data_IF_992172288906
#
_entry.id   IF_992172288906
#
_cell.length_a   1.000
_cell.length_b   1.000
_cell.length_c   1.000
_cell.angle_alpha   90.00
_cell.angle_beta   90.00
_cell.angle_gamma   90.00
#
_symmetry.space_group_name_H-M   'P 1'
#
loop_
_entity.id
_entity.type
_entity.pdbx_description
1 polymer ?
#
# COMPACT_ATOMS: atom_id res chain seq x y z
N UNK A 1 -33.75 -29.70 -1.10
CA UNK A 1 -33.00 -28.05 -1.67
C UNK A 1 -32.81 -27.40 -0.45
N UNK A 2 -32.11 -27.87 0.72
CA UNK A 2 -31.44 -26.95 1.83
C UNK A 2 -30.38 -27.13 2.31
N UNK A 3 -29.49 -28.23 1.61
CA UNK A 3 -28.51 -28.63 1.97
C UNK A 3 -27.16 -27.84 1.28
N UNK A 4 -27.11 -26.76 0.28
CA UNK A 4 -26.13 -25.97 -0.18
C UNK A 4 -25.95 -24.81 0.36
N UNK A 5 -26.55 -24.32 1.40
CA UNK A 5 -25.95 -22.94 1.70
C UNK A 5 -25.58 -22.98 2.57
N UNK A 6 -25.27 -24.21 3.21
CA UNK A 6 -24.05 -23.84 4.73
C UNK A 6 -22.47 -24.64 4.50
N UNK A 7 -22.41 -24.83 3.19
CA UNK A 7 -20.70 -25.44 2.62
C UNK A 7 -20.26 -24.30 2.15
N UNK A 8 -20.53 -23.25 1.96
CA UNK A 8 -20.22 -21.86 0.82
C UNK A 8 -19.31 -20.94 2.46
N UNK A 9 -20.06 -21.36 3.39
CA UNK A 9 -19.76 -20.10 4.52
C UNK A 9 -18.35 -20.34 4.80
N UNK A 10 -17.70 -20.87 5.23
CA UNK A 10 -16.09 -21.06 5.51
C UNK A 10 -15.26 -20.65 4.97
N UNK A 11 -15.16 -20.57 3.35
CA UNK A 11 -14.22 -19.97 2.37
C UNK A 11 -14.31 -18.15 2.53
N UNK A 12 -15.61 -18.01 2.33
CA UNK A 12 -15.94 -16.44 2.27
C UNK A 12 -15.93 -15.70 3.99
N UNK A 13 -16.05 -16.41 4.45
CA UNK A 13 -15.51 -16.09 6.17
C UNK A 13 -13.99 -15.89 6.47
N UNK A 14 -13.54 -16.49 5.79
CA UNK A 14 -11.74 -16.32 5.90
C UNK A 14 -11.47 -14.98 5.14
N UNK A 15 -12.11 -14.93 3.83
CA UNK A 15 -11.80 -13.76 3.32
C UNK A 15 -12.46 -11.94 3.32
N UNK A 16 -13.59 -12.53 4.45
CA UNK A 16 -13.91 -11.46 5.43
C UNK A 16 -12.99 -10.94 6.38
N UNK A 17 -11.82 -11.79 7.04
CA UNK A 17 -11.49 -11.78 7.87
C UNK A 17 -9.50 -11.65 7.39
N UNK A 18 -9.62 -11.33 5.69
CA UNK A 18 -8.64 -10.70 4.81
C UNK A 18 -9.17 -9.37 4.58
N UNK A 19 -10.46 -9.23 4.38
CA UNK A 19 -11.16 -7.58 3.82
C UNK A 19 -11.38 -6.77 4.97
N UNK A 20 -11.26 -7.04 6.39
CA UNK A 20 -11.54 -7.00 7.50
C UNK A 20 -10.24 -5.79 8.21
N UNK A 21 -9.09 -5.86 7.06
CA UNK A 21 -7.72 -4.94 7.91
C UNK A 21 -7.65 -3.67 7.17
N UNK A 22 -8.52 -3.33 6.11
CA UNK A 22 -8.71 -2.53 4.78
C UNK A 22 -8.73 -0.74 5.34
N UNK A 23 -8.77 -0.51 6.45
CA UNK A 23 -9.17 0.86 7.10
C UNK A 23 -7.68 1.26 7.75
N UNK A 24 -6.81 0.67 7.56
CA UNK A 24 -5.65 0.81 8.44
C UNK A 24 -5.10 1.71 7.98
N UNK A 25 -5.13 2.22 6.81
CA UNK A 25 -4.22 3.50 5.87
C UNK A 25 -5.10 4.64 5.67
N UNK A 26 -6.21 4.87 5.86
CA UNK A 26 -7.39 6.14 5.61
C UNK A 26 -7.11 6.51 6.94
N UNK A 27 -7.06 5.69 8.15
CA UNK A 27 -6.79 6.72 9.29
C UNK A 27 -5.42 6.62 9.58
N UNK A 28 -4.61 6.66 9.03
CA UNK A 28 -3.17 6.89 9.21
C UNK A 28 -2.46 8.46 8.17
N UNK A 29 -3.29 8.07 7.30
CA UNK A 29 -3.97 9.36 6.08
C UNK A 29 -4.45 10.56 6.93
N UNK A 30 -5.94 10.30 7.59
CA UNK A 30 -5.79 11.22 8.51
C UNK A 30 -5.50 11.44 9.27
N UNK A 31 -4.75 11.12 10.31
CA UNK A 31 -3.93 11.57 11.02
C UNK A 31 -2.47 12.30 10.34
N UNK A 32 -1.98 12.05 9.36
CA UNK A 32 -0.76 12.73 8.88
C UNK A 32 -1.53 13.91 8.22
N UNK A 33 -2.76 13.45 7.85
CA UNK A 33 -3.60 14.86 7.40
C UNK A 33 -3.75 16.06 8.42
N UNK A 34 -4.26 15.74 9.61
CA UNK A 34 -3.92 16.28 10.68
C UNK A 34 -3.46 16.85 11.69
N UNK A 35 -2.09 16.27 11.35
CA UNK A 35 -0.90 16.99 11.97
C UNK A 35 -0.33 17.93 10.84
N UNK A 36 -0.52 17.69 9.22
CA UNK A 36 -0.59 18.67 8.77
C UNK A 36 -1.05 19.97 8.53
N UNK A 37 -2.28 19.88 8.85
CA UNK A 37 -3.25 21.35 9.27
C UNK A 37 -2.87 21.86 10.04
N UNK A 38 -2.30 20.73 11.21
CA UNK A 38 -1.80 21.91 12.48
C UNK A 38 -1.04 22.62 12.06
N UNK A 39 -0.06 22.75 10.97
CA UNK A 39 0.77 23.76 11.32
C UNK A 39 0.22 24.96 9.62
N UNK A 40 -1.21 24.86 9.26
CA UNK A 40 -1.17 25.90 7.73
C UNK A 40 -1.49 27.21 8.77
N UNK A 41 -0.75 28.20 8.44
CA UNK A 41 -1.28 29.28 8.33
C UNK A 41 -2.17 30.17 7.00
N UNK A 42 -3.32 30.96 7.23
CA UNK A 42 -4.37 31.49 5.85
C UNK A 42 -2.84 31.86 4.57
N UNK A 43 -2.84 31.70 3.47
CA UNK A 43 -2.30 32.14 2.42
C UNK A 43 -1.13 31.77 2.33
N UNK A 44 -0.72 30.04 2.34
CA UNK A 44 0.17 29.50 2.08
C UNK A 44 0.21 28.92 0.52
N UNK A 45 0.93 28.38 -0.18
CA UNK A 45 0.72 27.66 -1.50
C UNK A 45 0.21 26.23 -0.92
N UNK A 46 -0.65 25.21 -1.93
CA UNK A 46 -1.16 24.23 -1.52
C UNK A 46 0.17 23.14 -1.15
N UNK A 47 -0.35 22.45 0.37
CA UNK A 47 0.84 21.20 -0.14
C UNK A 47 0.75 20.08 -1.13
N UNK A 48 2.02 20.55 -1.68
CA UNK A 48 2.43 19.63 -2.53
C UNK A 48 2.33 17.77 -1.54
N UNK A 49 1.81 16.65 -2.78
CA UNK A 49 1.88 15.85 -1.99
C UNK A 49 2.15 14.69 -3.32
N UNK A 50 3.14 13.51 -2.96
CA UNK A 50 3.43 12.43 -3.58
C UNK A 50 2.78 10.86 -3.15
N UNK A 51 2.00 10.28 -3.63
CA UNK A 51 2.12 9.03 -2.66
C UNK A 51 2.90 7.52 -3.58
N UNK A 52 3.52 6.75 -2.63
CA UNK A 52 4.18 5.42 -3.38
C UNK A 52 3.24 4.76 -2.77
N UNK A 53 2.87 3.48 -3.86
CA UNK A 53 1.80 2.66 -3.19
C UNK A 53 1.92 1.82 -3.70
N UNK A 54 1.86 0.32 -3.52
CA UNK A 54 1.39 -1.17 -4.46
C UNK A 54 -0.33 -1.39 -4.79
N UNK A 55 -0.68 -0.59 -4.71
CA UNK A 55 -2.60 -0.54 -5.39
C UNK A 55 -3.45 -1.68 -4.59
N UNK A 56 -3.05 -2.00 -3.21
CA UNK A 56 -3.87 -3.06 -2.90
C UNK A 56 -5.16 -2.33 -2.43
N UNK A 57 -6.45 -2.85 -1.71
CA UNK A 57 -7.59 -2.40 -1.13
C UNK A 57 -7.30 -1.19 -0.13
N UNK A 58 -6.96 -1.37 0.56
CA UNK A 58 -6.73 -0.34 1.14
C UNK A 58 -5.75 0.74 1.40
N UNK A 59 -4.94 0.78 0.15
CA UNK A 59 -4.05 1.51 -0.90
C UNK A 59 -5.17 2.97 -1.38
N UNK A 60 -6.33 1.98 -1.79
CA UNK A 60 -7.46 2.37 -2.83
C UNK A 60 -8.27 2.94 -2.17
N UNK A 61 -8.49 2.81 -0.95
CA UNK A 61 -9.44 3.67 -0.39
C UNK A 61 -8.41 4.95 0.36
N UNK A 62 -7.51 4.78 0.98
CA UNK A 62 -6.28 6.23 1.07
C UNK A 62 -6.16 7.08 0.08
N UNK A 63 -5.90 6.71 -0.87
CA UNK A 63 -6.03 7.74 -2.36
C UNK A 63 -7.53 8.28 -2.52
N UNK A 64 -8.42 7.37 -2.54
CA UNK A 64 -9.76 8.13 -2.52
C UNK A 64 -9.76 9.03 -1.58
N UNK A 65 -9.83 8.65 -0.27
CA UNK A 65 -9.63 9.58 0.70
C UNK A 65 -9.31 10.97 0.84
N UNK A 66 -7.62 10.91 -0.02
CA UNK A 66 -6.67 11.95 -0.37
C UNK A 66 -7.68 12.53 -1.64
N UNK A 67 -8.30 11.89 -2.54
CA UNK A 67 -8.62 12.58 -3.28
C UNK A 67 -9.69 13.43 -3.31
N UNK A 68 -10.73 13.05 -2.15
CA UNK A 68 -11.44 14.26 -1.91
C UNK A 68 -11.47 15.56 -0.74
N UNK A 69 -9.87 15.46 -0.43
CA UNK A 69 -9.40 16.54 0.00
C UNK A 69 -9.07 17.88 -0.86
N UNK A 70 -9.86 19.19 -0.49
CA UNK A 70 -9.67 20.47 -1.17
C UNK A 70 -8.13 20.47 -2.03
N UNK A 71 -7.90 21.05 -2.98
CA UNK A 71 -6.77 20.86 -3.87
C UNK A 71 -6.40 22.07 -3.81
N UNK A 72 -7.30 23.18 -2.71
CA UNK A 72 -6.26 24.11 -2.98
C UNK A 72 -5.28 24.30 -1.58
N UNK A 73 -5.88 23.33 -0.82
CA UNK A 73 -4.88 23.17 0.47
C UNK A 73 -4.23 22.08 0.41
N UNK A 74 -4.14 20.77 -0.71
CA UNK A 74 -3.72 19.46 -0.58
C UNK A 74 -3.80 19.33 -1.87
N UNK A 75 -2.13 19.31 -3.23
CA UNK A 75 -2.63 18.96 -4.01
C UNK A 75 -1.65 17.72 -4.68
N UNK A 76 -2.36 16.77 -4.91
CA UNK A 76 -1.94 15.40 -4.82
C UNK A 76 -1.33 15.35 -6.48
N UNK A 77 0.18 15.62 -6.65
CA UNK A 77 0.63 15.54 -7.76
C UNK A 77 1.06 14.76 -8.54
N UNK A 78 0.97 13.32 -7.89
CA UNK A 78 1.65 12.20 -8.36
C UNK A 78 1.27 10.85 -7.66
N UNK A 79 1.46 9.57 -8.17
CA UNK A 79 0.94 8.44 -7.60
C UNK A 79 2.30 7.59 -8.13
N UNK A 80 3.19 6.94 -7.36
CA UNK A 80 3.80 6.05 -7.98
C UNK A 80 3.72 4.36 -7.36
N UNK A 81 3.86 3.18 -8.12
CA UNK A 81 3.38 2.46 -7.92
C UNK A 81 4.84 1.24 -7.65
N UNK A 82 4.60 1.10 -6.90
CA UNK A 82 5.17 -0.34 -6.20
C UNK A 82 4.84 -1.49 -7.06
N UNK A 83 5.32 -2.18 -7.66
CA UNK A 83 5.14 -3.69 -8.13
C UNK A 83 5.93 -4.83 -7.73
N UNK A 84 5.86 -4.61 -5.98
CA UNK A 84 6.99 -5.49 -5.59
C UNK A 84 6.26 -6.22 -4.14
N UNK A 85 4.71 -5.70 -4.00
CA UNK A 85 3.59 -6.82 -3.68
C UNK A 85 2.54 -7.06 -3.82
N UNK A 86 1.38 -6.35 -3.80
CA UNK A 86 0.12 -6.81 -3.84
C UNK A 86 -0.57 -6.87 -5.43
N UNK A 87 0.12 -6.05 -6.45
CA UNK A 87 0.02 -5.56 -8.07
C UNK A 87 0.91 -5.74 -9.03
N UNK A 88 0.31 -6.57 -9.80
CA UNK A 88 0.88 -6.25 -11.16
C UNK A 88 0.59 -4.95 -11.61
N UNK A 89 1.70 -4.22 -12.53
CA UNK A 89 2.03 -3.15 -12.88
C UNK A 89 1.00 -2.37 -13.83
N UNK A 90 0.35 -3.68 -14.78
CA UNK A 90 -0.59 -3.28 -15.68
C UNK A 90 -2.26 -3.56 -14.97
N UNK A 91 -2.23 -3.96 -13.80
CA UNK A 91 -3.29 -3.92 -13.26
C UNK A 91 -3.67 -2.76 -12.56
N UNK A 92 -2.43 -2.19 -11.50
CA UNK A 92 -2.36 -1.35 -10.66
C UNK A 92 -2.67 0.05 -11.29
N UNK A 93 -2.00 0.85 -12.53
CA UNK A 93 -1.98 1.56 -13.69
C UNK A 93 -3.05 1.73 -14.40
N UNK A 94 -4.00 0.85 -14.37
CA UNK A 94 -5.18 1.19 -15.01
C UNK A 94 -6.34 1.13 -13.71
N UNK A 95 -6.01 0.70 -12.40
CA UNK A 95 -7.01 0.77 -11.69
C UNK A 95 -6.71 2.13 -11.28
N UNK A 96 -5.61 2.74 -11.10
CA UNK A 96 -5.43 4.42 -10.88
C UNK A 96 -5.74 5.33 -11.67
N UNK A 97 -5.88 4.79 -13.33
CA UNK A 97 -6.50 5.87 -14.03
C UNK A 97 -8.04 5.97 -14.44
N UNK A 98 -8.34 4.31 -13.63
CA UNK A 98 -9.74 4.51 -13.14
C UNK A 98 -10.56 5.13 -12.39
N UNK A 99 -10.03 4.96 -11.41
CA UNK A 99 -9.98 6.17 -10.64
C UNK A 99 -9.81 7.72 -10.37
N UNK A 100 -8.89 8.10 -11.05
CA UNK A 100 -8.31 9.56 -11.02
C UNK A 100 -9.49 9.63 -12.26
N UNK A 101 -9.80 8.97 -13.24
CA UNK A 101 -11.12 9.24 -13.82
C UNK A 101 -12.55 9.60 -13.07
N UNK A 102 -12.37 8.60 -12.74
CA UNK A 102 -13.78 8.84 -11.63
C UNK A 102 -13.68 10.25 -11.10
N UNK A 103 -12.71 10.77 -10.46
CA UNK A 103 -12.36 11.52 -9.54
C UNK A 103 -12.51 13.05 -10.49
N UNK A 104 -12.31 13.29 -12.00
CA UNK A 104 -11.96 14.00 -12.75
C UNK A 104 -10.72 14.53 -12.02
N UNK A 105 -9.59 13.57 -11.36
CA UNK A 105 -8.19 14.17 -11.55
C UNK A 105 -7.18 13.82 -12.73
N UNK A 106 -7.35 13.71 -13.75
CA UNK A 106 -6.56 13.58 -14.57
C UNK A 106 -5.28 14.20 -15.12
N UNK A 107 -5.57 15.25 -14.14
CA UNK A 107 -4.02 16.02 -14.11
C UNK A 107 -2.52 15.44 -12.92
N UNK A 108 -3.07 14.28 -12.48
CA UNK A 108 -2.23 13.56 -11.26
C UNK A 108 -1.82 12.58 -11.87
N UNK A 109 -0.15 12.84 -12.19
CA UNK A 109 1.14 11.73 -12.63
C UNK A 109 0.87 10.55 -12.50
N UNK A 110 1.06 9.08 -13.04
CA UNK A 110 1.09 8.08 -12.67
C UNK A 110 2.73 7.60 -13.20
N UNK A 111 3.21 7.46 -12.02
CA UNK A 111 4.50 6.20 -12.62
C UNK A 111 4.33 5.15 -11.94
N UNK A 112 5.11 4.42 -12.69
CA UNK A 112 5.40 2.66 -12.26
C UNK A 112 6.86 2.07 -12.22
N UNK A 113 6.77 1.25 -10.72
CA UNK A 113 8.30 0.90 -10.59
C UNK A 113 8.23 -0.27 -11.13
N UNK A 114 9.10 -0.67 -10.80
CA UNK A 114 9.89 -2.45 -11.07
C UNK A 114 9.72 -3.43 -10.20
N UNK A 115 9.41 -4.42 -10.79
CA UNK A 115 9.53 -5.50 -9.66
C UNK A 115 11.28 -5.98 -9.38
N UNK A 116 11.49 -6.56 -7.87
CA UNK A 116 12.41 -6.95 -7.40
C UNK A 116 12.84 -5.47 -6.59
N UNK A 117 13.53 -5.52 -4.93
CA UNK A 117 14.53 -4.89 -4.81
C UNK A 117 15.90 -4.60 -4.22
N UNK A 118 16.15 -3.80 -4.04
CA UNK A 118 17.80 -3.28 -3.58
C UNK A 118 18.65 -4.41 -3.06
N UNK A 119 19.47 -5.29 -3.45
CA UNK A 119 20.52 -5.82 -2.97
C UNK A 119 21.01 -5.24 -1.77
N UNK A 120 22.10 -6.35 -0.33
CA UNK A 120 22.33 -5.99 0.78
C UNK A 120 23.57 -4.88 0.12
N UNK A 121 23.99 -5.10 -0.35
CA UNK A 121 25.57 -4.94 -0.96
C UNK A 121 24.95 -3.15 -1.64
N UNK A 122 23.60 -2.86 -1.96
CA UNK A 122 23.19 -1.36 -2.67
C UNK A 122 23.56 -1.59 -3.98
N UNK A 123 23.70 -3.11 -5.04
CA UNK A 123 23.67 -3.06 -5.89
C UNK A 123 21.83 -2.92 -6.28
N UNK A 124 21.84 -1.89 -7.47
CA UNK A 124 20.48 -1.29 -8.40
C UNK A 124 20.81 -2.78 -9.31
N UNK A 125 19.86 -3.58 -9.32
CA UNK A 125 19.71 -4.34 -10.99
C UNK A 125 19.00 -3.93 -12.03
N UNK A 126 19.32 -4.24 -13.01
CA UNK A 126 18.60 -3.31 -14.16
C UNK A 126 17.04 -3.36 -14.23
N UNK A 127 16.55 -4.32 -13.60
CA UNK A 127 14.90 -4.63 -13.90
C UNK A 127 14.42 -3.95 -12.48
N UNK A 128 15.20 -3.64 -10.93
CA UNK A 128 14.38 -3.60 -9.78
C UNK A 128 14.30 -1.61 -10.23
N UNK A 129 13.10 -1.62 -10.20
CA UNK A 129 12.20 0.18 -10.26
C UNK A 129 12.10 0.11 -11.64
N UNK A 130 12.07 -0.96 -12.67
CA UNK A 130 12.14 -0.28 -14.10
C UNK A 130 10.75 -1.61 -14.65
N UNK A 131 10.25 -1.00 -15.71
CA UNK A 131 9.33 -1.73 -16.63
C UNK A 131 9.15 -3.76 -16.58
N UNK A 132 10.44 -4.05 -16.41
CA UNK A 132 10.37 -5.50 -16.77
C UNK A 132 9.91 -6.40 -16.01
N UNK A 133 8.88 -7.31 -15.38
CA UNK A 133 8.96 -8.60 -14.64
C UNK A 133 10.23 -9.12 -14.48
N UNK A 134 10.78 -9.17 -13.22
CA UNK A 134 11.91 -10.13 -12.77
C UNK A 134 11.22 -11.51 -12.86
N UNK A 135 11.34 -11.81 -13.62
CA UNK A 135 10.87 -13.78 -13.55
C UNK A 135 12.29 -13.89 -12.87
N UNK A 136 12.30 -14.74 -12.03
CA UNK A 136 13.43 -15.25 -10.94
C UNK A 136 14.84 -14.68 -11.15
N UNK A 137 15.14 -13.96 -9.94
CA UNK A 137 16.58 -14.41 -9.33
C UNK A 137 16.72 -14.92 -7.80
N UNK A 138 17.87 -15.66 -8.06
CA UNK A 138 18.24 -16.16 -6.67
C UNK A 138 18.32 -16.02 -5.66
N UNK A 139 19.14 -16.57 -4.72
CA UNK A 139 19.00 -16.37 -3.25
C UNK A 139 19.10 -14.84 -2.46
N UNK A 140 18.10 -14.80 -1.86
CA UNK A 140 18.53 -12.95 -0.79
C UNK A 140 19.06 -13.05 0.20
N UNK A 141 19.09 -11.92 1.11
CA UNK A 141 19.91 -11.48 1.86
C UNK A 141 19.04 -11.95 3.49
N UNK A 142 18.32 -12.75 3.62
CA UNK A 142 17.79 -13.42 4.65
C UNK A 142 17.19 -14.59 4.11
N UNK A 143 17.96 -15.17 3.28
CA UNK A 143 17.38 -16.31 2.56
C UNK A 143 16.69 -16.98 1.55
N UNK A 144 15.86 -17.68 0.66
CA UNK A 144 15.90 -17.79 -0.41
C UNK A 144 14.31 -16.89 -0.81
N UNK A 145 13.60 -16.32 -0.23
CA UNK A 145 12.38 -15.92 -0.73
C UNK A 145 13.14 -14.33 -0.87
N UNK A 146 12.08 -14.28 -2.02
CA UNK A 146 11.88 -12.83 -2.86
C UNK A 146 10.83 -11.70 -2.81
N UNK A 147 11.11 -10.18 -2.15
CA UNK A 147 9.72 -10.00 -2.13
C UNK A 147 8.20 -10.33 -2.75
N UNK A 148 8.50 -10.36 -3.64
CA UNK A 148 7.02 -11.03 -5.05
C UNK A 148 6.85 -12.39 -4.75
N UNK A 149 8.15 -13.27 -3.99
CA UNK A 149 7.89 -14.79 -3.92
C UNK A 149 7.07 -15.07 -2.01
N UNK A 150 7.33 -14.06 -1.55
CA UNK A 150 6.68 -14.24 -0.06
C UNK A 150 4.72 -14.06 -0.18
N UNK A 151 4.39 -13.60 -1.72
CA UNK A 151 3.29 -13.96 -2.48
C UNK A 151 3.25 -15.42 -2.73
N UNK A 152 2.01 -16.58 -2.23
CA UNK A 152 2.09 -17.99 -2.76
C UNK A 152 1.93 -18.02 -4.46
N UNK A 153 2.40 -19.18 -4.92
CA UNK A 153 2.44 -19.44 -6.32
C UNK A 153 0.95 -20.68 -6.36
N UNK A 154 -0.31 -20.18 -6.72
CA UNK A 154 -1.04 -21.43 -7.04
C UNK A 154 -1.02 -21.88 -8.73
N UNK A 155 -2.04 -22.77 -8.98
CA UNK A 155 -2.50 -23.02 -10.08
C UNK A 155 -2.56 -21.87 -11.07
N UNK A 156 -2.97 -20.76 -11.51
CA UNK A 156 -3.39 -19.88 -12.03
C UNK A 156 -2.43 -18.36 -11.65
N UNK A 157 -1.07 -18.99 -11.36
CA UNK A 157 -0.10 -17.53 -10.75
C UNK A 157 0.05 -17.55 -9.62
N UNK A 158 0.38 -16.24 -9.33
CA UNK A 158 0.46 -15.68 -7.39
C UNK A 158 -1.23 -15.35 -6.95
N UNK A 159 -1.28 -15.78 -5.50
CA UNK A 159 -2.73 -15.83 -5.06
C UNK A 159 -2.24 -14.79 -4.52
N UNK A 160 -4.20 -14.10 -4.64
CA UNK A 160 -4.62 -12.69 -4.13
C UNK A 160 -3.69 -11.29 -5.08
N UNK A 161 -3.13 -11.65 -6.20
CA UNK A 161 -2.63 -10.49 -6.88
C UNK A 161 -3.47 -10.33 -7.48
N UNK A 162 -3.34 -8.74 -7.70
CA UNK A 162 -4.78 -7.64 -8.55
C UNK A 162 -6.14 -8.62 -8.20
N UNK A 163 -6.55 -8.40 -6.38
CA UNK A 163 -7.63 -8.91 -6.13
C UNK A 163 -8.77 -7.70 -6.14
N UNK A 164 -8.49 -6.91 -6.44
CA UNK A 164 -9.39 -5.68 -6.63
C UNK A 164 -9.94 -5.98 -8.29
N UNK A 165 -9.33 -6.92 -9.31
CA UNK A 165 -9.40 -6.55 -11.09
C UNK A 165 -10.57 -6.87 -11.23
N UNK A 166 -11.50 -7.60 -10.81
CA UNK A 166 -13.01 -8.12 -11.02
C UNK A 166 -14.00 -6.56 -10.77
N UNK A 167 -13.52 -6.28 -9.77
CA UNK A 167 -14.72 -5.28 -9.08
C UNK A 167 -14.05 -3.83 -9.88
N UNK A 168 -12.55 -3.44 -9.77
CA UNK A 168 -12.30 -2.44 -10.90
C UNK A 168 -12.90 -2.67 -12.24
N UNK A 169 -13.14 -3.85 -12.39
CA UNK A 169 -13.65 -3.90 -14.25
C UNK A 169 -15.11 -3.77 -14.12
N UNK A 170 -16.09 -3.93 -13.25
CA UNK A 170 -17.49 -4.48 -13.13
C UNK A 170 -18.17 -2.66 -13.02
N UNK A 171 -16.97 -2.18 -12.20
CA UNK A 171 -17.77 -1.13 -11.26
C UNK A 171 -17.03 0.53 -11.90
N UNK A 172 -15.50 0.58 -12.24
CA UNK A 172 -15.24 1.69 -11.84
C UNK A 172 -15.56 2.37 -13.41
N UNK A 173 -15.44 3.72 -14.29
CA UNK A 173 -15.71 4.25 -15.03
C UNK A 173 -14.06 4.10 -15.98
N UNK A 174 -13.81 4.06 -16.96
CA UNK A 174 -13.09 3.80 -17.98
C UNK A 174 -12.73 4.73 -18.63
N UNK A 175 -11.44 5.67 -18.41
CA UNK A 175 -11.23 6.70 -18.72
C UNK A 175 -10.49 6.26 -20.51
N UNK A 176 -10.00 7.65 -20.86
CA UNK A 176 -8.94 7.49 -22.46
C UNK A 176 -7.55 6.95 -21.83
N UNK A 177 -7.41 7.50 -20.92
CA UNK A 177 -5.88 7.07 -20.11
C UNK A 177 -5.64 5.31 -19.82
N UNK A 178 -4.72 4.62 -20.86
CA UNK A 178 -4.24 3.44 -20.20
C UNK A 178 -3.32 3.02 -20.20
N UNK A 179 -2.80 1.96 -19.34
CA UNK A 179 -1.43 1.00 -18.96
C UNK A 179 -1.00 1.22 -20.59
N UNK A 180 0.03 1.26 -21.37
CA UNK A 180 0.72 1.31 -22.66
C UNK A 180 2.50 0.98 -21.73
N UNK A 181 2.72 -0.47 -21.88
CA UNK A 181 3.92 -1.54 -21.45
C UNK A 181 4.95 -0.33 -22.66
N UNK A 182 6.30 0.03 -21.93
CA UNK A 182 7.43 0.93 -22.19
C UNK A 182 6.68 2.13 -22.84
N UNK A 183 5.46 2.94 -22.23
CA UNK A 183 5.41 4.19 -22.47
C UNK A 183 4.45 5.00 -21.58
N UNK A 184 4.29 4.34 -20.67
CA UNK A 184 3.86 4.69 -19.40
C UNK A 184 5.15 5.35 -18.46
N UNK A 185 5.04 6.49 -17.67
CA UNK A 185 6.04 6.97 -17.16
C UNK A 185 6.70 6.10 -16.04
N UNK A 186 7.76 5.70 -15.62
CA UNK A 186 8.60 5.09 -14.37
C UNK A 186 7.94 6.20 -13.25
N UNK A 187 8.43 5.28 -12.33
CA UNK A 187 8.30 6.15 -11.00
C UNK A 187 9.32 6.69 -10.76
N UNK A 188 10.98 6.45 -11.11
CA UNK A 188 11.42 7.52 -11.17
C UNK A 188 11.14 8.53 -12.08
N UNK A 189 10.41 8.62 -13.31
CA UNK A 189 10.76 10.03 -14.32
C UNK A 189 9.48 10.89 -13.13
N UNK A 190 8.25 10.40 -12.77
CA UNK A 190 7.53 10.69 -11.99
C UNK A 190 7.93 11.84 -10.25
N UNK A 191 8.72 11.05 -10.04
CA UNK A 191 9.55 11.55 -8.61
C UNK A 191 10.75 12.32 -9.04
N UNK A 192 11.41 12.38 -10.24
CA UNK A 192 12.09 13.55 -10.79
C UNK A 192 11.29 14.79 -11.38
N UNK A 193 11.00 14.30 -11.96
CA UNK A 193 9.77 15.65 -12.13
C UNK A 193 9.24 16.25 -11.08
N UNK A 194 8.30 15.58 -10.07
CA UNK A 194 7.77 16.62 -9.06
C UNK A 194 8.19 16.79 -8.37
N UNK A 195 9.25 16.19 -7.42
CA UNK A 195 10.30 16.26 -6.43
C UNK A 195 10.94 17.78 -6.98
N UNK A 196 11.49 17.93 -8.75
CA UNK A 196 12.67 18.77 -8.87
C UNK A 196 11.68 19.96 -8.96
N UNK A 197 10.33 20.34 -9.29
CA UNK A 197 9.71 21.12 -9.57
C UNK A 197 9.10 22.29 -7.49
N UNK A 198 10.19 21.99 -6.95
CA UNK A 198 9.60 22.59 -4.88
C UNK A 198 9.65 21.26 -4.07
N UNK A 199 9.14 21.65 -3.00
CA UNK A 199 9.42 21.13 -1.81
C UNK A 199 7.76 20.50 -2.14
N UNK A 200 8.00 19.04 -1.59
CA UNK A 200 6.77 18.17 -1.37
C UNK A 200 6.85 17.17 -0.47
N UNK A 201 5.68 16.99 0.11
CA UNK A 201 5.86 15.65 0.79
C UNK A 201 5.06 14.40 0.71
N UNK A 202 6.24 12.95 0.89
CA UNK A 202 6.18 11.86 0.32
C UNK A 202 5.24 10.79 1.19
N UNK A 203 3.76 10.17 0.74
CA UNK A 203 3.36 9.18 0.98
C UNK A 203 3.81 7.87 0.92
N UNK A 204 4.15 6.98 1.71
CA UNK A 204 4.95 6.01 1.03
C UNK A 204 4.12 4.68 1.80
N UNK A 205 3.16 4.17 1.25
CA UNK A 205 1.95 3.54 2.13
C UNK A 205 2.57 2.03 1.34
N UNK A 206 3.11 1.30 -0.18
CA UNK A 206 3.71 0.22 -0.34
C UNK A 206 5.30 -0.04 0.07
N UNK A 207 6.00 -0.45 -0.75
CA UNK A 207 7.43 -0.91 -0.55
C UNK A 207 8.20 0.12 -1.12
N UNK A 208 9.49 0.43 -0.08
CA UNK A 208 10.45 1.84 -0.02
C UNK A 208 10.95 1.65 -1.41
N UNK A 209 11.20 0.46 -2.36
CA UNK A 209 11.70 0.74 -3.24
C UNK A 209 11.95 1.74 -4.25
N UNK A 210 11.00 2.45 -4.68
CA UNK A 210 11.09 3.26 -5.62
C UNK A 210 11.56 4.63 -5.13
N UNK A 211 11.37 4.84 -3.72
CA UNK A 211 12.01 5.77 -2.71
C UNK A 211 13.37 5.92 -2.81
N UNK A 212 13.79 4.58 -1.74
CA UNK A 212 15.03 4.13 -2.07
C UNK A 212 16.43 4.61 -3.46
N UNK A 213 15.97 4.34 -4.45
CA UNK A 213 15.99 4.31 -5.84
C UNK A 213 16.01 5.91 -5.95
N UNK A 214 15.38 6.72 -6.21
CA UNK A 214 14.93 7.73 -6.29
C UNK A 214 16.15 8.65 -5.33
N UNK A 215 16.37 8.48 -3.89
CA UNK A 215 17.07 9.33 -2.67
C UNK A 215 18.70 9.18 -3.19
N UNK A 216 19.03 7.98 -3.55
CA UNK A 216 20.31 6.71 -3.65
C UNK A 216 20.85 8.08 -5.27
N UNK A 217 20.19 8.18 -6.05
CA UNK A 217 20.35 7.93 -7.57
C UNK A 217 20.35 9.96 -7.68
N UNK A 218 19.68 10.54 -6.74
CA UNK A 218 19.36 11.96 -7.04
C UNK A 218 19.54 12.24 -5.39
N UNK A 219 20.77 12.30 -4.59
CA UNK A 219 20.94 12.58 -3.29
C UNK A 219 21.09 14.50 -3.61
N UNK A 220 20.76 15.36 -4.44
CA UNK A 220 20.55 16.71 -4.42
C UNK A 220 19.44 17.21 -4.18
N UNK A 221 18.50 16.28 -4.38
CA UNK A 221 16.84 16.55 -4.75
C UNK A 221 16.45 16.04 -3.38
N UNK A 222 16.98 15.62 -2.30
CA UNK A 222 16.43 15.19 -0.83
C UNK A 222 16.20 16.60 -0.06
N UNK A 223 16.16 17.47 -0.41
CA UNK A 223 16.46 18.93 -0.32
C UNK A 223 15.16 19.12 -0.16
N UNK A 224 14.18 18.82 -1.58
CA UNK A 224 13.33 19.30 -1.91
C UNK A 224 11.76 18.03 -0.79
N UNK A 225 12.26 17.33 -0.43
CA UNK A 225 11.24 16.19 0.19
C UNK A 225 11.53 16.81 1.74
N UNK A 226 9.83 17.26 1.67
CA UNK A 226 10.31 18.25 3.40
C UNK A 226 9.56 17.23 4.52
N UNK A 227 8.63 15.86 3.94
CA UNK A 227 8.37 15.06 5.08
C UNK A 227 8.25 13.58 3.89
N UNK A 228 8.39 12.45 5.17
CA UNK A 228 8.42 11.55 4.02
C UNK A 228 7.53 10.57 5.49
N UNK A 229 6.09 10.26 5.27
CA UNK A 229 5.30 9.43 5.54
C UNK A 229 4.77 8.28 5.54
N UNK A 230 5.90 7.46 6.30
CA UNK A 230 5.56 5.56 6.31
C UNK A 230 4.62 4.78 7.03
N UNK A 231 3.90 4.48 5.67
CA UNK A 231 2.74 2.93 6.52
C UNK A 231 3.68 2.06 6.97
N UNK A 232 3.76 1.04 7.59
CA UNK A 232 4.93 0.15 7.83
C UNK A 232 5.88 -0.34 9.33
N UNK A 233 6.38 -1.06 9.29
CA UNK A 233 6.62 -1.53 10.57
C UNK A 233 6.02 -1.95 11.93
N UNK A 234 6.71 -2.33 12.86
CA UNK A 234 5.39 -2.68 14.16
C UNK A 234 6.77 -2.35 15.18
N UNK A 235 7.04 -1.14 15.71
CA UNK A 235 7.95 -0.97 16.91
C UNK A 235 7.55 -1.25 18.27
N UNK A 236 5.69 -1.60 18.71
CA UNK A 236 6.02 -2.32 20.12
C UNK A 236 4.88 -3.38 19.98
N UNK A 237 4.82 -3.61 18.81
CA UNK A 237 3.59 -4.23 18.50
C UNK A 237 3.82 -5.62 19.42
N UNK A 238 2.21 -5.60 20.39
CA UNK A 238 2.28 -6.72 21.21
C UNK A 238 1.07 -7.50 21.01
N UNK A 239 1.23 -8.88 21.37
CA UNK A 239 -0.17 -9.97 20.90
C UNK A 239 -1.23 -9.20 21.83
N UNK A 240 -2.14 -9.05 20.66
CA UNK A 240 -3.79 -9.31 21.16
C UNK A 240 -3.30 -10.78 21.83
N UNK A 241 -4.37 -11.15 22.89
CA UNK A 241 -3.99 -12.85 23.73
C UNK A 241 -4.57 -13.30 22.32
N UNK A 242 -4.03 -14.79 22.50
CA UNK A 242 -3.82 -15.61 21.29
C UNK A 242 -5.28 -15.97 21.20
N UNK A 243 -5.82 -16.91 19.93
CA UNK A 243 -6.82 -17.12 19.57
C UNK A 243 -7.48 -18.56 20.42
N UNK A 244 -7.14 -18.50 21.53
CA UNK A 244 -7.47 -19.38 22.58
C UNK A 244 -8.53 -18.48 23.26
N UNK A 245 -9.88 -18.66 23.30
CA UNK A 245 -10.45 -18.01 24.18
C UNK A 245 -10.50 -18.48 25.49
N UNK A 246 -10.45 -17.04 26.32
CA UNK A 246 -9.69 -17.19 28.35
C UNK A 246 -10.00 -18.68 28.80
N UNK A 247 -11.16 -19.36 28.13
CA UNK A 247 -11.62 -20.46 28.58
C UNK A 247 -11.65 -21.53 27.40
N UNK A 248 -10.57 -21.64 26.53
CA UNK A 248 -10.12 -22.44 25.64
C UNK A 248 -9.90 -24.20 26.33
N UNK A 249 -10.46 -25.32 25.89
CA UNK A 249 -10.18 -26.46 26.17
C UNK A 249 -8.65 -27.14 25.73
N UNK A 250 -7.85 -27.71 26.31
CA UNK A 250 -6.62 -28.19 26.37
C UNK A 250 -6.53 -28.72 25.17
N UNK A 251 -6.99 -28.83 23.91
CA UNK A 251 -7.64 -29.27 22.87
C UNK A 251 -6.98 -27.93 21.84
N UNK A 252 -6.79 -27.00 22.26
CA UNK A 252 -6.41 -25.46 21.88
C UNK A 252 -5.37 -25.80 21.46
N UNK A 253 -4.69 -26.02 20.63
CA UNK A 253 -2.72 -25.63 21.11
C UNK A 253 -2.93 -24.14 20.76
N UNK A 254 -2.31 -23.24 21.16
CA UNK A 254 -1.50 -21.94 20.87
C UNK A 254 -0.92 -22.21 19.35
N UNK A 255 -1.99 -21.78 18.56
CA UNK A 255 -0.91 -21.40 17.09
C UNK A 255 -1.13 -19.52 17.32
N UNK A 256 -0.13 -18.92 17.31
CA UNK A 256 -0.26 -17.39 16.77
C UNK A 256 -1.49 -17.07 15.90
N UNK A 257 -1.90 -16.03 16.72
CA UNK A 257 -3.47 -15.67 16.27
C UNK A 257 -3.07 -14.01 16.63
N UNK A 258 -2.30 -13.21 15.82
CA UNK A 258 -1.81 -12.06 16.34
C UNK A 258 -0.89 -12.12 17.74
N UNK A 259 0.01 -11.00 18.61
CA UNK A 259 0.83 -9.68 17.16
C UNK A 259 2.14 -10.30 17.60
N UNK A 260 3.04 -10.51 16.53
CA UNK A 260 4.12 -9.20 15.45
C UNK A 260 4.34 -9.59 14.46
N UNK A 261 4.31 -8.47 13.42
CA UNK A 261 4.29 -8.64 12.10
C UNK A 261 3.19 -8.40 11.57
N UNK A 262 3.06 -8.78 10.21
CA UNK A 262 1.61 -9.39 9.16
C UNK A 262 2.36 -10.03 8.25
N UNK A 263 3.54 -10.47 7.95
CA UNK A 263 3.15 -11.77 7.05
C UNK A 263 2.88 -12.86 7.37
N UNK A 264 1.80 -13.18 6.62
CA UNK A 264 1.02 -14.19 6.44
C UNK A 264 1.78 -15.76 5.43
N UNK A 265 2.84 -15.51 4.46
CA UNK A 265 3.53 -16.94 3.97
C UNK A 265 4.51 -17.18 5.03
N UNK A 266 5.21 -16.33 6.12
CA UNK A 266 6.69 -16.91 6.48
C UNK A 266 6.63 -16.28 7.64
N UNK A 267 5.32 -16.49 8.07
CA UNK A 267 5.25 -16.10 9.97
C UNK A 267 5.54 -16.87 10.56
N UNK A 268 6.19 -18.29 10.35
CA UNK A 268 6.87 -18.84 10.77
C UNK A 268 8.44 -18.95 11.17
N UNK A 269 8.98 -18.29 10.55
CA UNK A 269 10.60 -17.83 10.02
C UNK A 269 10.57 -16.78 10.22
N UNK A 270 10.00 -15.73 10.33
CA UNK A 270 9.80 -14.45 10.67
C UNK A 270 8.47 -13.87 11.12
N UNK A 271 8.18 -13.94 12.10
CA UNK A 271 6.94 -13.52 13.46
C UNK A 271 7.04 -12.01 13.83
N UNK A 272 7.91 -11.00 13.21
CA UNK A 272 8.64 -9.79 13.61
C UNK A 272 8.23 -8.72 12.54
N UNK A 273 8.10 -9.19 10.75
CA UNK A 273 8.38 -8.25 10.40
C UNK A 273 6.67 -7.89 9.97
N UNK A 274 6.90 -6.28 9.01
CA UNK A 274 5.94 -5.66 8.63
C UNK A 274 6.16 -6.24 6.88
N UNK A 275 4.96 -6.15 6.09
CA UNK A 275 5.09 -6.58 4.50
C UNK A 275 5.55 -5.73 4.07
N UNK A 276 5.62 -3.99 4.21
CA UNK A 276 5.86 -3.06 3.42
C UNK A 276 7.27 -2.61 3.74
N UNK A 277 7.96 -3.10 4.51
CA UNK A 277 8.88 -3.26 5.31
C UNK A 277 9.81 -4.40 4.91
N UNK A 278 9.46 -5.37 5.00
CA UNK A 278 9.57 -6.69 4.27
C UNK A 278 9.96 -6.69 2.73
N UNK A 279 8.83 -6.26 2.39
CA UNK A 279 8.69 -6.45 0.78
C UNK A 279 10.31 -5.30 0.24
N UNK A 280 11.24 -4.49 0.72
CA UNK A 280 12.23 -4.49 0.86
C UNK A 280 13.12 -3.21 2.19
N UNK A 281 13.51 -4.33 2.60
CA UNK A 281 14.42 -3.63 3.94
C UNK A 281 15.27 -2.74 3.61
N UNK A 282 15.83 -3.11 2.29
CA UNK A 282 17.28 -2.38 2.32
C UNK A 282 17.01 -0.91 1.73
N UNK A 283 15.22 -0.55 1.40
CA UNK A 283 14.69 0.03 0.54
C UNK A 283 14.33 1.04 1.71
N UNK A 284 13.87 0.23 2.68
CA UNK A 284 13.50 0.91 3.81
C UNK A 284 14.53 1.05 4.76
N UNK A 285 15.58 0.59 4.75
CA UNK A 285 16.89 1.61 6.12
C UNK A 285 17.41 3.14 4.57
N UNK A 286 17.56 2.33 3.73
CA UNK A 286 17.86 3.76 2.99
C UNK A 286 16.83 5.06 3.06
N UNK A 287 15.78 4.86 3.31
CA UNK A 287 14.40 5.78 3.27
C UNK A 287 14.53 6.72 4.74
N UNK A 288 14.02 5.82 5.91
CA UNK A 288 14.33 5.70 7.17
C UNK A 288 15.85 6.54 7.63
N UNK A 289 16.82 6.40 7.14
CA UNK A 289 18.45 6.93 6.89
C UNK A 289 18.73 8.52 6.46
N UNK A 290 17.73 8.54 5.61
CA UNK A 290 17.85 9.67 4.17
C UNK A 290 18.31 10.75 4.83
N UNK A 291 18.27 11.23 6.30
CA UNK A 291 18.20 12.59 6.68
C UNK A 291 17.18 13.43 6.78
N UNK A 292 15.81 13.07 5.59
CA UNK A 292 14.74 13.76 5.81
C UNK A 292 13.72 13.33 7.14
N UNK A 293 12.86 14.25 7.48
CA UNK A 293 12.24 14.34 8.45
C UNK A 293 10.72 13.33 7.72
N UNK A 294 10.76 12.02 8.88
CA UNK A 294 9.82 10.73 8.77
C UNK A 294 9.13 10.37 9.91
N UNK A 295 7.42 10.33 10.03
CA UNK A 295 6.84 9.84 10.60
C UNK A 295 6.74 8.44 10.29
N UNK A 296 6.40 7.75 11.35
CA UNK A 296 6.38 6.43 10.84
C UNK A 296 4.90 6.15 11.78
N UNK A 297 4.09 5.37 10.76
CA UNK A 297 2.42 4.97 10.81
C UNK A 297 2.31 3.39 10.97
N UNK A 298 3.34 3.03 12.50
CA UNK A 298 3.44 1.42 12.13
C UNK A 298 2.02 0.77 12.80
N UNK A 299 1.89 -1.03 12.49
CA UNK A 299 1.00 -1.82 12.99
C UNK A 299 0.67 -1.83 14.09
N UNK A 300 1.14 -0.88 15.43
CA UNK A 300 0.87 -0.72 16.73
C UNK A 300 -0.17 0.36 17.04
N UNK A 301 -0.18 1.34 15.59
CA UNK A 301 -0.95 2.58 15.70
C UNK A 301 -1.95 2.40 15.18
N UNK A 302 -1.81 1.54 13.57
CA UNK A 302 -3.44 0.71 12.94
C UNK A 302 -3.83 -0.33 13.37
N UNK A 303 -3.23 -1.28 14.62
CA UNK A 303 -4.12 -2.01 15.14
C UNK A 303 -5.10 -1.65 16.28
N UNK A 304 -4.92 -0.53 16.52
CA UNK A 304 -5.78 0.64 17.76
C UNK A 304 -7.00 1.14 16.96
N UNK A 305 -7.55 1.35 15.70
CA UNK A 305 -8.55 1.32 14.80
C UNK A 305 -9.10 0.16 14.01
N UNK A 306 -9.41 -0.75 14.79
CA UNK A 306 -10.12 -2.00 13.89
C UNK A 306 -11.26 -1.74 13.06
N UNK A 307 -11.61 -2.17 11.63
CA UNK A 307 -12.92 -2.60 11.72
C UNK A 307 -13.91 -3.22 12.23
N UNK A 308 -14.68 -3.09 12.68
CA UNK A 308 -15.63 -4.06 13.12
C UNK A 308 -17.06 -3.92 12.33
N UNK A 309 -18.02 -4.55 12.90
CA UNK A 309 -19.63 -5.05 11.95
C UNK A 309 -20.01 -3.60 12.39
N UNK A 310 -20.53 -3.02 13.95
CA UNK A 310 -20.45 -1.51 13.37
C UNK A 310 -20.36 -0.57 12.56
N UNK A 311 -19.03 -0.33 12.26
CA UNK A 311 -18.53 0.36 11.18
C UNK A 311 -19.05 -0.47 9.92
N UNK A 312 -19.22 -1.66 9.26
CA UNK A 312 -19.72 -1.96 8.63
C UNK A 312 -21.28 -1.54 8.18
N UNK A 313 -21.75 -1.85 9.44
CA UNK A 313 -23.39 -1.39 9.31
C UNK A 313 -23.75 0.15 9.04
N UNK A 314 -22.72 1.00 9.63
CA UNK A 314 -23.01 2.32 9.38
C UNK A 314 -22.38 2.87 7.66
N UNK A 315 -21.53 1.90 7.47
CA UNK A 315 -20.80 2.84 5.86
C UNK A 315 -21.92 2.02 5.35
N UNK A 316 -22.76 0.60 5.18
CA UNK A 316 -23.82 0.30 4.64
C UNK A 316 -24.92 1.52 3.95
N UNK A 317 -25.32 1.99 5.43
CA UNK A 317 -26.64 2.65 5.67
C UNK A 317 -26.25 4.18 5.13
N UNK A 318 -25.28 4.53 4.21
CA UNK A 318 -24.48 5.45 4.34
C UNK A 318 -24.03 5.63 2.86
N UNK A 319 -23.77 5.10 2.11
CA UNK A 319 -23.64 4.85 0.65
C UNK A 319 -23.98 5.86 -0.49
N UNK A 320 -24.39 7.27 -0.17
CA UNK A 320 -24.85 8.18 -1.01
C UNK A 320 -24.04 8.71 -1.89
N UNK A 321 -22.84 7.98 -2.50
CA UNK A 321 -21.66 8.56 -3.48
C UNK A 321 -21.34 7.60 -4.57
N UNK A 322 -21.06 7.70 -5.18
CA UNK A 322 -20.20 6.92 -5.96
C UNK A 322 -19.55 5.98 -5.73
N UNK A 323 -18.47 6.90 -5.25
CA UNK A 323 -17.19 6.26 -4.49
C UNK A 323 -17.72 5.27 -3.58
N UNK A 324 -18.65 5.49 -2.28
CA UNK A 324 -18.77 4.89 -1.23
C UNK A 324 -19.70 3.48 -1.66
N UNK A 325 -20.21 3.44 -2.67
CA UNK A 325 -20.94 2.22 -3.52
C UNK A 325 -19.64 1.38 -3.83
N UNK A 326 -18.84 2.16 -4.55
CA UNK A 326 -17.21 1.08 -4.78
C UNK A 326 -16.95 0.80 -3.90
N UNK A 327 -16.29 1.63 -2.59
CA UNK A 327 -15.63 0.99 -1.45
C UNK A 327 -16.48 0.06 -1.12
N UNK A 328 -17.62 0.03 -0.76
CA UNK A 328 -18.66 -0.77 -0.29
C UNK A 328 -18.20 -2.27 -0.58
N UNK A 329 -18.11 -2.19 -2.01
CA UNK A 329 -18.32 -3.51 -2.78
C UNK A 329 -16.73 -4.07 -2.96
N UNK A 330 -16.09 -3.53 -3.21
CA UNK A 330 -14.48 -3.81 -3.16
C UNK A 330 -14.26 -4.46 -1.84
#
# INVERSE_FOLDING_TARGET
HLSFYYKYSTLTNRMLLLGIRCWVLVSSIAVVVLIIIGGCAEGSRPHRILVDTDVDTDDFFALLYLLKFNASQFQLEGITISANAWTSAGHAVNHIYDLLYMMGRDDVAVGVGGEGGILQNGTILPNVGGYLPIVEQGMTTVGGCRYRGAIPVGLGGRLDIDANYGIRKAFLPQGTRKYIPLQQPTAQQVLIEKISAGPITLLVIGAHTNIAIFLMNNPHLKKNVEHIYIMGGGVRSSNPTGCCPKNASSTCVPMQCGDRGNMFTDYNTNPYAEFNIFGDPFAAYQVIHSGIPVTLVPLDATNTIPINEEFFDAFEKSQDTYEAHYIFKS
#
